data_IF_414731850246
#
_entry.id   IF_414731850246
#
_cell.length_a   1.000
_cell.length_b   1.000
_cell.length_c   1.000
_cell.angle_alpha   90.00
_cell.angle_beta   90.00
_cell.angle_gamma   90.00
#
_symmetry.space_group_name_H-M   'P 1'
#
loop_
_entity.id
_entity.type
_entity.pdbx_description
1 polymer ?
#
# COMPACT_ATOMS: atom_id res chain seq x y z
N UNK A 1 -13.21 -35.47 42.94
CA UNK A 1 -14.10 -35.07 41.62
C UNK A 1 -14.30 -33.66 41.63
N UNK A 2 -14.88 -32.64 42.61
CA UNK A 2 -15.17 -30.99 41.85
C UNK A 2 -14.07 -30.71 41.44
N UNK A 3 -12.93 -30.84 41.79
CA UNK A 3 -11.23 -29.98 40.96
C UNK A 3 -11.21 -30.33 39.68
N UNK A 4 -11.47 -31.53 39.37
CA UNK A 4 -11.76 -32.12 37.83
C UNK A 4 -12.74 -31.84 36.79
N UNK A 5 -13.88 -31.50 37.52
CA UNK A 5 -15.11 -30.87 37.11
C UNK A 5 -14.53 -29.61 36.67
N UNK A 6 -14.10 -28.51 37.60
CA UNK A 6 -13.65 -26.96 37.30
C UNK A 6 -13.03 -27.24 36.43
N UNK A 7 -11.59 -27.89 36.12
CA UNK A 7 -10.53 -27.60 35.34
C UNK A 7 -10.86 -28.19 33.65
N UNK A 8 -12.45 -29.03 33.58
CA UNK A 8 -13.01 -29.24 32.25
C UNK A 8 -13.69 -28.05 31.55
N UNK A 9 -14.34 -27.28 32.85
CA UNK A 9 -15.00 -26.68 32.56
C UNK A 9 -14.34 -25.61 32.03
N UNK A 10 -13.31 -24.91 32.92
CA UNK A 10 -12.39 -23.88 32.33
C UNK A 10 -11.47 -24.27 31.03
N UNK A 11 -10.85 -25.49 31.07
CA UNK A 11 -10.92 -25.77 29.05
C UNK A 11 -11.39 -26.07 28.61
N UNK A 12 -13.07 -26.14 28.69
CA UNK A 12 -13.92 -26.03 27.48
C UNK A 12 -14.29 -24.70 27.15
N UNK A 13 -14.60 -23.74 27.96
CA UNK A 13 -14.61 -22.31 28.22
C UNK A 13 -13.17 -21.91 27.06
N UNK A 14 -11.96 -22.30 27.49
CA UNK A 14 -10.91 -21.66 26.45
C UNK A 14 -11.26 -21.92 25.35
N UNK A 15 -11.65 -23.62 24.91
CA UNK A 15 -11.36 -23.72 23.18
C UNK A 15 -12.54 -23.08 22.48
N UNK A 16 -13.88 -22.89 23.61
CA UNK A 16 -15.34 -21.92 23.28
C UNK A 16 -14.43 -20.38 22.50
N UNK A 17 -13.41 -19.74 23.45
CA UNK A 17 -13.31 -18.72 23.15
C UNK A 17 -12.40 -18.66 22.32
N UNK A 18 -11.49 -19.56 22.01
CA UNK A 18 -10.95 -19.50 20.65
C UNK A 18 -11.66 -20.09 19.52
N UNK A 19 -12.79 -20.77 19.64
CA UNK A 19 -13.50 -20.96 18.06
C UNK A 19 -14.77 -19.76 18.28
N UNK A 20 -14.72 -18.98 19.14
CA UNK A 20 -15.32 -17.47 18.87
C UNK A 20 -14.61 -16.70 18.23
N UNK A 21 -13.59 -16.68 18.23
CA UNK A 21 -12.24 -16.33 17.42
C UNK A 21 -12.37 -16.32 15.53
N UNK A 22 -13.53 -16.58 15.59
CA UNK A 22 -14.02 -16.69 14.01
C UNK A 22 -13.77 -15.53 13.46
N UNK A 23 -12.11 -15.32 13.04
CA UNK A 23 -11.74 -13.87 11.83
C UNK A 23 -12.83 -14.32 10.82
N UNK A 24 -13.84 -13.55 10.57
CA UNK A 24 -14.56 -13.40 9.09
C UNK A 24 -13.38 -13.52 8.52
N UNK A 25 -12.88 -14.08 7.67
CA UNK A 25 -12.19 -13.98 6.20
C UNK A 25 -12.68 -13.34 5.12
N UNK A 26 -12.14 -12.20 4.84
CA UNK A 26 -12.30 -11.56 3.59
C UNK A 26 -12.19 -12.28 2.80
N UNK A 27 -13.12 -12.75 1.69
CA UNK A 27 -11.87 -13.14 0.21
C UNK A 27 -11.74 -11.81 -0.37
N UNK A 28 -10.53 -12.19 -1.29
CA UNK A 28 -9.92 -11.06 -1.88
C UNK A 28 -11.51 -11.33 -3.28
N UNK A 29 -11.25 -10.18 -3.85
CA UNK A 29 -12.54 -10.12 -5.35
C UNK A 29 -11.99 -11.24 -5.87
N UNK A 30 -13.03 -12.12 -6.24
CA UNK A 30 -13.18 -13.41 -6.83
C UNK A 30 -13.57 -13.53 -8.27
N UNK A 31 -13.96 -12.46 -8.49
CA UNK A 31 -14.21 -11.70 -10.28
C UNK A 31 -13.42 -10.66 -10.96
N UNK A 32 -13.26 -10.42 -12.23
CA UNK A 32 -12.30 -9.35 -12.92
C UNK A 32 -13.62 -9.48 -14.08
N UNK A 33 -14.43 -7.96 -13.91
CA UNK A 33 -14.70 -7.65 -15.40
C UNK A 33 -14.37 -6.84 -16.07
N UNK A 34 -14.07 -7.09 -17.45
CA UNK A 34 -14.25 -5.60 -18.19
C UNK A 34 -15.55 -5.36 -19.02
N UNK A 35 -14.79 -3.61 -18.82
CA UNK A 35 -15.87 -3.26 -19.23
C UNK A 35 -15.48 -1.69 -19.91
N UNK A 36 -15.87 -1.73 -21.24
CA UNK A 36 -15.25 -0.80 -22.35
C UNK A 36 -13.71 -0.45 -22.28
N UNK A 37 -13.27 -1.66 -21.58
CA UNK A 37 -11.62 -1.83 -21.94
C UNK A 37 -10.68 -1.47 -20.65
N UNK A 38 -11.83 -1.11 -19.62
CA UNK A 38 -11.56 -0.94 -18.45
C UNK A 38 -11.69 -2.46 -17.64
N UNK A 39 -10.74 -2.80 -16.68
CA UNK A 39 -11.26 -3.89 -15.68
C UNK A 39 -11.75 -3.64 -14.21
N UNK A 40 -13.35 -4.35 -13.69
CA UNK A 40 -13.59 -3.83 -12.61
C UNK A 40 -13.35 -5.01 -11.55
N UNK A 41 -12.95 -5.04 -9.85
CA UNK A 41 -13.64 -6.06 -9.49
C UNK A 41 -14.41 -6.03 -8.94
N UNK A 42 -15.15 -6.66 -7.88
CA UNK A 42 -16.14 -6.92 -7.04
C UNK A 42 -17.00 -5.75 -6.49
N UNK A 43 -15.93 -4.75 -5.88
CA UNK A 43 -16.10 -3.61 -4.94
C UNK A 43 -16.42 -2.54 -6.42
N UNK A 44 -16.89 -2.73 -7.68
CA UNK A 44 -16.51 -1.59 -8.39
C UNK A 44 -15.33 -1.15 -8.89
N UNK A 45 -14.20 -1.40 -8.26
CA UNK A 45 -13.07 -0.41 -8.26
C UNK A 45 -12.28 -0.78 -9.74
N UNK A 46 -12.10 0.12 -10.30
CA UNK A 46 -11.34 -0.18 -11.47
C UNK A 46 -9.49 -0.55 -11.49
N UNK A 47 -9.48 -1.73 -11.55
CA UNK A 47 -8.38 -2.06 -11.69
C UNK A 47 -7.17 -1.57 -12.93
N UNK A 48 -7.70 -1.05 -13.72
CA UNK A 48 -6.97 -0.16 -14.77
C UNK A 48 -6.88 0.89 -15.20
N UNK A 49 -7.39 1.54 -13.83
CA UNK A 49 -6.80 2.92 -13.85
C UNK A 49 -6.98 3.63 -12.97
N UNK A 50 -6.04 4.49 -12.33
CA UNK A 50 -5.39 4.76 -11.11
C UNK A 50 -6.26 6.41 -10.54
N UNK A 51 -6.51 6.98 -11.67
CA UNK A 51 -7.52 8.26 -11.30
C UNK A 51 -8.93 7.97 -11.46
N UNK A 52 -9.56 8.60 -11.43
CA UNK A 52 -11.46 9.01 -11.03
C UNK A 52 -11.79 8.54 -9.56
N UNK A 53 -13.29 8.71 -9.57
CA UNK A 53 -14.22 8.14 -8.15
C UNK A 53 -14.25 6.87 -8.18
N UNK A 54 -14.35 6.05 -9.53
CA UNK A 54 -13.61 4.16 -9.33
C UNK A 54 -12.44 3.56 -9.40
N UNK A 55 -10.88 4.90 -9.93
CA UNK A 55 -9.89 4.26 -10.24
C UNK A 55 -9.49 3.77 -9.07
N UNK A 56 -8.47 2.85 -8.49
CA UNK A 56 -7.89 2.01 -7.62
C UNK A 56 -7.21 2.98 -6.64
N UNK A 57 -6.22 4.09 -6.97
CA UNK A 57 -5.98 5.17 -6.29
C UNK A 57 -6.86 6.69 -6.12
N UNK A 58 -7.98 6.87 -6.68
CA UNK A 58 -8.92 7.48 -6.83
C UNK A 58 -8.16 8.63 -6.83
N UNK A 59 -6.91 8.68 -7.91
CA UNK A 59 -6.67 9.87 -8.16
C UNK A 59 -7.53 11.13 -8.91
N UNK A 60 -7.42 12.26 -7.96
CA UNK A 60 -8.17 14.06 -8.76
C UNK A 60 -7.11 15.26 -8.81
N UNK A 61 -7.85 16.27 -8.76
CA UNK A 61 -7.06 17.03 -8.63
C UNK A 61 -6.37 18.12 -7.96
N UNK A 62 -6.91 17.30 -6.72
CA UNK A 62 -6.87 17.97 -5.32
C UNK A 62 -6.15 17.38 -4.18
N UNK A 63 -6.33 15.78 -4.37
CA UNK A 63 -5.79 14.64 -3.40
C UNK A 63 -6.04 13.20 -4.34
N UNK A 64 -5.52 12.44 -3.28
CA UNK A 64 -5.72 10.68 -3.79
C UNK A 64 -6.56 9.97 -2.97
N UNK A 65 -7.08 8.95 -3.26
CA UNK A 65 -7.05 7.94 -1.79
C UNK A 65 -6.84 6.58 -2.16
N UNK A 66 -6.14 5.45 -1.77
CA UNK A 66 -5.71 4.48 -2.42
C UNK A 66 -6.51 3.05 -1.64
N UNK A 67 -7.36 3.36 -2.73
CA UNK A 67 -8.83 2.49 -1.81
C UNK A 67 -8.58 1.28 -2.57
N UNK A 68 -8.11 0.57 -3.01
CA UNK A 68 -7.41 -1.14 -3.63
C UNK A 68 -6.57 -1.27 -2.24
N UNK A 69 -6.20 -0.39 -1.12
CA UNK A 69 -5.89 -0.67 0.05
C UNK A 69 -6.32 -0.98 0.93
N UNK A 70 -7.84 -1.02 0.89
CA UNK A 70 -8.86 -0.66 2.04
C UNK A 70 -9.81 -2.17 1.64
N UNK A 71 -9.45 -3.20 0.44
CA UNK A 71 -9.73 -4.52 0.03
C UNK A 71 -9.21 -5.28 1.21
N UNK A 72 -7.90 -4.47 1.22
CA UNK A 72 -6.99 -5.36 2.68
C UNK A 72 -7.02 -4.64 4.30
N UNK A 73 -7.87 -4.13 4.97
CA UNK A 73 -7.65 -3.63 5.91
C UNK A 73 -9.31 -3.57 6.49
N UNK A 74 -9.10 -3.25 7.76
CA UNK A 74 -10.44 -3.09 8.60
C UNK A 74 -11.05 -4.63 8.66
N UNK A 75 -12.43 -3.94 8.24
CA UNK A 75 -13.46 -5.46 8.30
C UNK A 75 -13.14 -6.44 7.01
N UNK A 76 -12.33 -6.02 5.86
CA UNK A 76 -11.50 -6.60 4.71
C UNK A 76 -10.16 -7.02 5.08
N UNK A 77 -9.60 -6.89 6.54
CA UNK A 77 -8.32 -7.50 6.79
C UNK A 77 -7.92 -8.69 6.30
N UNK A 78 -6.87 -9.69 5.28
CA UNK A 78 -7.00 -10.89 5.27
C UNK A 78 -5.23 -11.21 5.67
N UNK A 79 -5.06 -12.02 4.30
CA UNK A 79 -3.78 -12.27 3.98
C UNK A 79 -2.45 -11.61 4.60
N UNK A 80 -2.69 -10.55 3.87
CA UNK A 80 -1.43 -9.44 4.10
C UNK A 80 -1.41 -8.60 5.14
N UNK A 81 -2.33 -8.51 5.76
CA UNK A 81 -2.66 -8.05 7.11
C UNK A 81 -2.22 -8.74 8.14
N UNK A 82 -2.22 -9.76 8.55
CA UNK A 82 -1.72 -11.31 8.82
C UNK A 82 -0.84 -11.00 8.87
N UNK A 83 -0.35 -11.19 7.49
CA UNK A 83 1.74 -11.47 7.75
C UNK A 83 2.20 -10.14 8.54
N UNK A 84 1.92 -9.56 8.46
CA UNK A 84 2.70 -7.61 9.47
C UNK A 84 2.30 -8.59 11.04
N UNK A 85 1.19 -8.99 11.52
CA UNK A 85 1.02 -9.57 12.58
C UNK A 85 1.78 -10.57 12.86
N UNK A 86 2.11 -11.43 12.09
CA UNK A 86 2.92 -12.22 12.47
C UNK A 86 4.48 -11.87 12.72
N UNK A 87 4.90 -11.17 11.51
CA UNK A 87 6.60 -10.02 11.80
C UNK A 87 6.33 -9.48 12.99
N UNK A 88 4.84 -8.75 13.77
CA UNK A 88 4.89 -8.19 14.91
C UNK A 88 5.39 -9.43 16.07
N UNK A 89 4.83 -10.50 16.30
CA UNK A 89 4.97 -11.12 16.58
C UNK A 89 6.24 -11.94 16.69
N UNK A 90 7.03 -12.14 15.97
CA UNK A 90 8.43 -12.69 15.82
C UNK A 90 9.20 -12.06 15.70
N UNK A 91 9.63 -10.14 15.47
CA UNK A 91 10.42 -9.29 15.58
C UNK A 91 9.92 -8.16 16.80
N UNK A 92 9.92 -8.57 17.94
CA UNK A 92 9.57 -7.30 19.14
C UNK A 92 9.75 -6.35 18.85
N UNK A 93 11.68 -6.02 18.32
CA UNK A 93 12.01 -5.37 18.09
C UNK A 93 11.16 -3.34 16.77
N UNK A 94 11.05 -2.90 17.17
CA UNK A 94 10.70 -1.96 16.34
C UNK A 94 10.70 -1.79 14.58
N UNK A 95 12.68 -1.39 15.17
CA UNK A 95 12.63 -1.54 13.78
C UNK A 95 13.63 -2.27 12.65
N UNK A 96 13.61 -3.53 13.85
CA UNK A 96 14.06 -5.03 13.01
C UNK A 96 12.86 -5.42 12.32
N UNK A 97 12.17 -5.23 12.76
CA UNK A 97 10.36 -5.80 12.29
C UNK A 97 9.74 -4.85 11.12
N UNK A 98 10.43 -3.54 11.07
CA UNK A 98 9.95 -2.79 10.12
C UNK A 98 10.81 -3.12 8.89
N UNK A 99 12.51 -3.43 9.35
CA UNK A 99 13.17 -4.04 8.02
C UNK A 99 13.15 -5.69 7.81
N UNK A 100 12.88 -6.17 9.01
CA UNK A 100 11.81 -7.79 7.76
C UNK A 100 10.59 -7.80 6.79
N UNK A 101 9.93 -6.93 7.44
CA UNK A 101 8.74 -6.64 6.51
C UNK A 101 9.02 -6.01 5.27
N UNK A 102 9.86 -4.98 5.39
CA UNK A 102 10.59 -4.66 3.96
C UNK A 102 11.05 -5.47 3.11
N UNK A 103 12.05 -6.07 3.69
CA UNK A 103 12.98 -7.08 2.66
C UNK A 103 12.11 -7.95 2.56
N UNK A 104 11.39 -8.48 3.07
CA UNK A 104 10.31 -9.94 2.96
C UNK A 104 9.72 -9.41 1.75
N UNK A 105 9.27 -8.54 1.62
CA UNK A 105 8.49 -7.29 -0.17
C UNK A 105 9.17 -7.53 -1.15
N UNK A 106 10.53 -6.77 -1.13
CA UNK A 106 11.32 -6.49 -1.71
C UNK A 106 12.48 -8.30 -2.24
N UNK A 107 12.48 -8.47 -1.61
CA UNK A 107 13.52 -10.19 -1.90
C UNK A 107 11.97 -10.78 -2.10
N UNK A 108 11.19 -11.36 -2.17
CA UNK A 108 10.19 -11.94 -2.84
C UNK A 108 9.11 -11.62 -4.00
N UNK A 109 8.77 -9.94 -4.04
CA UNK A 109 8.06 -9.32 -5.21
C UNK A 109 9.56 -9.12 -6.31
N UNK A 110 8.68 -9.30 -7.46
CA UNK A 110 9.67 -9.54 -8.81
C UNK A 110 8.94 -8.04 -9.66
N UNK A 111 9.88 -6.82 -9.79
CA UNK A 111 9.47 -6.10 -10.83
C UNK A 111 8.95 -6.50 -12.21
N UNK A 112 7.85 -6.66 -12.37
CA UNK A 112 7.43 -6.91 -13.54
C UNK A 112 6.27 -5.77 -14.19
N UNK A 113 6.45 -5.13 -15.26
CA UNK A 113 5.20 -3.72 -15.50
C UNK A 113 4.11 -4.84 -15.79
N UNK A 114 3.21 -3.96 -15.93
CA UNK A 114 1.38 -4.82 -16.05
C UNK A 114 1.54 -4.52 -17.10
N UNK A 115 1.78 -4.45 -18.58
CA UNK A 115 1.49 -4.64 -19.75
C UNK A 115 2.40 -6.01 -19.98
N UNK A 116 3.46 -6.59 -19.40
CA UNK A 116 4.28 -7.80 -19.40
C UNK A 116 3.13 -8.60 -18.77
N UNK A 117 2.52 -8.26 -17.34
CA UNK A 117 1.74 -9.29 -16.47
C UNK A 117 0.80 -9.41 -16.84
N UNK A 118 -0.10 -8.55 -17.44
CA UNK A 118 -1.78 -8.27 -17.04
C UNK A 118 -2.49 -7.95 -18.70
N UNK A 119 -1.37 -7.93 -19.52
CA UNK A 119 -1.49 -7.13 -20.96
C UNK A 119 -2.46 -6.00 -21.11
N UNK A 120 -2.23 -4.81 -19.65
CA UNK A 120 -3.00 -3.77 -19.84
C UNK A 120 -1.71 -2.70 -19.55
N UNK A 121 -2.01 -1.18 -19.94
CA UNK A 121 -1.14 -0.88 -19.46
C UNK A 121 -0.70 -0.32 -18.30
N UNK A 122 -1.85 -0.16 -17.22
CA UNK A 122 -2.34 0.16 -16.17
C UNK A 122 -2.45 -1.14 -15.37
N UNK A 123 -1.98 -2.15 -14.20
CA UNK A 123 -3.31 -2.72 -13.45
C UNK A 123 -2.94 -2.94 -11.92
N UNK A 124 -3.66 -2.54 -10.99
CA UNK A 124 -3.15 -2.54 -9.64
C UNK A 124 -3.72 -4.21 -8.99
N UNK A 125 -2.96 -4.73 -8.37
CA UNK A 125 -3.27 -5.77 -7.40
C UNK A 125 -3.44 -5.04 -5.64
N UNK A 126 -4.41 -5.86 -5.49
CA UNK A 126 -4.78 -5.67 -4.18
C UNK A 126 -3.50 -6.17 -2.87
N UNK A 127 -3.37 -6.10 -1.75
CA UNK A 127 -2.40 -6.55 -0.61
C UNK A 127 -2.25 -8.01 -0.45
N UNK A 128 -3.88 -8.16 -0.67
CA UNK A 128 -4.24 -9.82 -0.36
C UNK A 128 -3.98 -10.71 -1.09
N UNK A 129 -4.25 -10.46 -2.55
CA UNK A 129 -3.81 -11.62 -3.91
C UNK A 129 -2.31 -11.73 -4.01
N UNK A 130 -1.09 -9.96 -3.95
CA UNK A 130 0.04 -10.62 -3.93
C UNK A 130 0.29 -11.46 -2.45
N UNK A 131 0.24 -11.29 -1.23
CA UNK A 131 0.17 -12.07 0.01
C UNK A 131 -0.17 -13.28 -0.24
N UNK A 132 -1.13 -13.95 -0.73
CA UNK A 132 -1.15 -14.90 -1.23
C UNK A 132 -0.40 -16.44 -1.36
N UNK A 133 -0.12 -15.22 -2.65
CA UNK A 133 1.07 -15.87 -3.90
C UNK A 133 2.63 -15.89 -2.60
N UNK A 134 2.82 -15.24 -2.13
CA UNK A 134 4.19 -14.76 -0.99
C UNK A 134 3.87 -16.20 0.33
N UNK A 135 2.67 -16.14 0.68
CA UNK A 135 2.30 -17.35 1.78
C UNK A 135 2.73 -18.59 1.37
N UNK A 136 2.04 -18.81 -0.09
CA UNK A 136 2.21 -20.13 -0.87
C UNK A 136 3.38 -20.50 -1.10
N UNK A 137 4.99 -19.61 -0.70
CA UNK A 137 6.38 -19.78 -0.83
C UNK A 137 6.76 -19.21 -2.76
N UNK A 138 5.64 -18.89 -3.38
CA UNK A 138 6.13 -18.36 -4.31
C UNK A 138 6.72 -16.83 -4.57
N UNK A 139 7.23 -16.80 -5.05
CA UNK A 139 7.81 -14.97 -5.98
C UNK A 139 6.53 -14.50 -6.47
N UNK A 140 6.23 -13.12 -5.75
CA UNK A 140 5.20 -12.05 -6.42
C UNK A 140 5.76 -10.67 -7.53
N UNK A 141 4.96 -10.75 -8.25
CA UNK A 141 5.31 -10.21 -9.36
C UNK A 141 4.29 -8.75 -9.46
N UNK A 142 4.98 -7.99 -9.71
CA UNK A 142 4.03 -6.64 -9.65
C UNK A 142 5.60 -5.68 -9.71
N UNK A 143 4.74 -3.78 -10.00
CA UNK A 143 5.21 -3.07 -10.08
C UNK A 143 5.61 -2.07 -9.02
N UNK A 144 5.22 -0.74 -8.86
CA UNK A 144 5.58 -0.19 -7.60
C UNK A 144 4.13 0.33 -6.96
N UNK A 145 3.13 -0.36 -7.52
CA UNK A 145 1.85 0.31 -7.00
C UNK A 145 1.39 -1.38 -6.14
N UNK A 146 1.36 -2.16 -6.60
CA UNK A 146 1.43 -3.38 -5.90
C UNK A 146 2.52 -3.72 -4.68
N UNK A 147 4.03 -3.65 -4.88
CA UNK A 147 4.58 -3.06 -3.75
C UNK A 147 4.63 -2.66 -2.42
N UNK A 148 3.90 -0.78 -3.25
CA UNK A 148 3.10 -0.10 -1.76
C UNK A 148 1.99 -0.37 -1.15
N UNK A 149 1.17 -0.76 -1.92
CA UNK A 149 0.21 -1.39 -1.65
C UNK A 149 0.02 -2.54 -0.04
N UNK A 150 0.74 -3.27 -0.84
CA UNK A 150 1.29 -4.57 -0.21
C UNK A 150 2.14 -4.15 1.08
N UNK A 151 3.38 -3.37 1.15
CA UNK A 151 4.15 -2.47 1.95
C UNK A 151 3.11 -2.32 3.43
N UNK A 152 2.24 -1.55 2.86
CA UNK A 152 1.61 -0.35 3.55
C UNK A 152 0.50 -1.05 4.53
N UNK A 153 -0.45 -1.66 3.63
CA UNK A 153 -1.10 -3.26 4.64
C UNK A 153 -0.29 -4.17 5.68
N UNK A 154 0.84 -4.52 5.25
CA UNK A 154 1.69 -5.15 6.54
C UNK A 154 2.14 -4.30 6.86
N UNK A 155 2.61 -3.29 7.13
CA UNK A 155 3.02 -2.44 8.41
C UNK A 155 1.25 -2.21 9.02
N UNK A 156 0.89 -2.11 8.33
CA UNK A 156 -0.44 -2.01 9.20
C UNK A 156 -1.07 -3.30 9.92
N UNK A 157 -0.65 -3.59 9.62
CA UNK A 157 -0.73 -5.43 10.39
C UNK A 157 0.22 -5.03 11.60
N UNK A 158 1.49 -5.54 11.36
CA UNK A 158 2.40 -4.88 12.21
C UNK A 158 2.76 -3.66 13.12
N UNK A 159 1.18 -3.48 13.09
CA UNK A 159 1.35 -2.52 14.09
C UNK A 159 1.54 -1.18 14.12
N UNK A 160 1.98 -0.39 12.68
CA UNK A 160 2.51 0.72 12.54
C UNK A 160 1.71 1.79 11.54
N UNK A 161 2.11 3.14 11.68
CA UNK A 161 1.43 3.96 11.08
C UNK A 161 1.95 3.97 9.81
N UNK A 162 1.25 3.81 8.71
CA UNK A 162 1.93 3.63 7.10
C UNK A 162 1.89 4.30 6.34
N UNK A 163 1.71 4.54 5.18
CA UNK A 163 1.13 6.24 4.16
C UNK A 163 1.66 5.41 2.66
N UNK A 164 0.83 5.79 1.47
CA UNK A 164 1.24 5.57 0.40
C UNK A 164 1.25 6.98 -0.02
N UNK A 165 2.80 7.03 -0.90
CA UNK A 165 2.57 8.42 -1.20
C UNK A 165 2.87 8.67 -3.10
N UNK A 166 2.58 9.13 -3.43
CA UNK A 166 2.76 9.54 -5.12
C UNK A 166 3.78 10.87 -5.60
N UNK A 167 4.87 10.22 -6.68
CA UNK A 167 5.31 11.09 -7.21
C UNK A 167 5.33 11.13 -8.43
N UNK A 168 5.83 11.81 -9.40
CA UNK A 168 5.57 12.11 -11.11
C UNK A 168 5.88 10.62 -11.43
N UNK A 169 5.12 9.90 -12.30
CA UNK A 169 5.34 8.29 -12.68
C UNK A 169 5.64 7.40 -11.31
N UNK A 170 5.35 7.86 -10.35
CA UNK A 170 6.17 6.86 -9.25
C UNK A 170 5.31 6.83 -7.64
N UNK A 171 4.93 5.90 -7.08
CA UNK A 171 4.81 5.54 -6.26
C UNK A 171 5.33 4.63 -5.00
N UNK A 172 5.25 5.07 -3.70
CA UNK A 172 5.79 4.35 -2.97
C UNK A 172 5.20 4.11 -1.47
N UNK A 173 5.58 3.24 -0.33
CA UNK A 173 5.15 3.28 0.83
C UNK A 173 5.71 4.24 1.34
N UNK A 174 5.46 4.34 3.07
CA UNK A 174 5.88 5.07 3.68
C UNK A 174 5.75 4.42 5.21
N UNK A 175 6.61 4.37 6.29
CA UNK A 175 6.07 3.61 7.83
C UNK A 175 6.72 5.28 8.40
N UNK A 176 6.01 5.01 9.39
CA UNK A 176 6.32 5.95 10.26
C UNK A 176 7.15 5.33 11.50
N UNK A 177 8.45 5.94 11.91
CA UNK A 177 9.52 5.40 12.60
C UNK A 177 10.76 6.11 13.10
N UNK A 178 9.82 7.28 14.04
CA UNK A 178 10.43 8.36 14.65
C UNK A 178 11.86 8.14 15.00
N UNK A 179 12.33 7.17 15.85
CA UNK A 179 13.64 6.52 16.17
C UNK A 179 14.56 5.81 15.20
N UNK A 180 13.68 5.84 13.47
CA UNK A 180 14.69 5.39 12.76
C UNK A 180 16.39 6.08 12.17
N UNK A 181 17.49 5.63 12.95
CA UNK A 181 18.73 6.12 12.49
C UNK A 181 19.21 5.72 11.14
N UNK A 182 18.56 4.80 10.73
CA UNK A 182 19.26 4.15 9.25
C UNK A 182 18.63 4.89 7.81
N UNK A 183 18.09 5.54 8.04
CA UNK A 183 18.08 6.77 6.85
C UNK A 183 18.36 8.04 6.78
N UNK A 184 19.00 8.37 5.88
CA UNK A 184 19.80 10.27 5.39
C UNK A 184 18.61 10.99 5.50
N UNK A 185 17.09 10.49 5.25
CA UNK A 185 15.90 11.60 5.35
C UNK A 185 15.44 11.01 6.06
N UNK A 186 14.66 11.92 6.73
CA UNK A 186 13.28 11.84 7.35
C UNK A 186 11.91 12.79 6.86
N UNK A 187 11.18 11.94 6.34
CA UNK A 187 10.19 12.84 5.85
C UNK A 187 8.97 13.46 7.21
N UNK A 188 8.36 14.41 6.53
CA UNK A 188 7.36 15.09 7.73
C UNK A 188 6.08 14.56 6.94
N UNK A 189 5.08 14.25 7.22
CA UNK A 189 3.62 13.75 6.91
C UNK A 189 2.64 14.78 7.81
N UNK A 190 2.02 15.79 7.19
CA UNK A 190 1.31 17.03 7.76
C UNK A 190 1.88 17.46 9.06
N UNK A 191 3.07 18.00 8.96
CA UNK A 191 3.51 18.72 9.98
C UNK A 191 4.45 17.49 11.04
N UNK A 192 4.24 16.14 10.52
CA UNK A 192 4.83 15.21 11.81
C UNK A 192 5.72 14.36 11.02
N UNK A 193 7.33 14.63 11.43
CA UNK A 193 8.31 13.99 11.43
C UNK A 193 8.37 12.88 11.47
N UNK A 194 9.49 11.82 10.81
CA UNK A 194 9.37 10.79 11.23
C UNK A 194 9.24 9.35 10.32
N UNK A 195 8.30 10.53 9.27
CA UNK A 195 7.87 8.93 8.49
C UNK A 195 9.46 8.74 7.31
N UNK A 196 9.92 7.00 7.37
CA UNK A 196 10.56 6.79 6.44
C UNK A 196 10.20 5.92 5.11
N UNK A 197 10.83 6.74 4.04
CA UNK A 197 10.40 5.67 2.83
C UNK A 197 10.85 4.43 2.53
N UNK A 198 9.47 3.69 1.99
CA UNK A 198 9.42 2.39 1.79
C UNK A 198 9.56 2.00 0.25
N UNK A 199 10.49 2.01 -0.57
CA UNK A 199 10.57 1.53 -1.82
C UNK A 199 10.87 0.45 -2.15
N UNK A 200 10.36 -0.88 -2.39
CA UNK A 200 10.91 -2.85 -2.21
C UNK A 200 10.63 -2.83 -3.95
N UNK A 201 10.76 -2.26 -4.76
CA UNK A 201 10.97 -2.20 -6.62
C UNK A 201 12.62 -2.45 -6.52
N UNK A 202 13.33 -1.81 -6.06
CA UNK A 202 14.66 -1.83 -6.15
C UNK A 202 15.44 -3.11 -5.50
N UNK A 203 15.90 -3.90 -5.81
CA UNK A 203 16.41 -5.12 -5.04
C UNK A 203 17.46 -5.55 -3.86
N UNK A 204 18.16 -4.03 -4.01
CA UNK A 204 19.46 -3.79 -3.30
C UNK A 204 19.80 -2.31 -2.79
N UNK A 205 18.31 -1.80 -2.62
CA UNK A 205 17.89 -0.37 -1.41
C UNK A 205 17.63 -1.31 -0.23
N UNK A 206 17.42 -0.62 0.59
CA UNK A 206 17.82 -1.03 2.06
C UNK A 206 16.32 -0.10 2.62
N UNK A 207 15.45 -0.18 3.22
CA UNK A 207 14.64 0.72 3.92
C UNK A 207 15.13 2.45 4.20
N UNK A 208 14.01 3.22 4.37
CA UNK A 208 14.87 4.18 3.85
C UNK A 208 15.70 5.17 2.80
N UNK A 209 15.85 3.69 1.79
CA UNK A 209 16.68 4.81 0.60
C UNK A 209 15.64 5.44 -0.17
N UNK A 210 16.04 6.85 -0.78
CA UNK A 210 14.84 7.65 -1.68
C UNK A 210 16.05 8.02 -2.77
N UNK A 211 14.82 8.01 -3.70
CA UNK A 211 15.57 8.37 -4.99
C UNK A 211 15.89 10.28 -5.03
N UNK A 212 16.86 10.71 -5.91
CA UNK A 212 17.11 12.23 -5.42
C UNK A 212 15.99 13.68 -6.03
N UNK A 213 15.31 12.66 -6.66
CA UNK A 213 14.22 13.64 -7.37
C UNK A 213 12.73 13.82 -6.06
N UNK A 214 12.74 12.80 -5.50
CA UNK A 214 11.54 12.69 -4.36
C UNK A 214 12.28 13.43 -2.99
N UNK A 215 13.83 14.43 -3.18
CA UNK A 215 14.06 14.75 -1.80
C UNK A 215 13.94 16.13 -2.10
N UNK A 216 13.41 16.99 -0.89
CA UNK A 216 13.11 18.33 -1.02
C UNK A 216 11.87 18.97 -1.54
N UNK A 217 10.98 17.62 -2.63
CA UNK A 217 9.88 18.55 -3.03
C UNK A 217 8.91 17.77 -2.50
N UNK A 218 7.55 18.46 -2.70
CA UNK A 218 6.47 18.57 -2.00
C UNK A 218 5.73 16.94 -2.98
N UNK A 219 5.58 15.71 -2.31
CA UNK A 219 4.55 14.79 -2.72
C UNK A 219 3.45 14.93 -2.09
N UNK A 220 2.48 14.20 -2.63
CA UNK A 220 1.27 13.79 -2.26
C UNK A 220 1.16 12.12 -1.27
N UNK A 221 0.82 12.37 0.13
CA UNK A 221 0.84 11.11 0.88
C UNK A 221 -0.28 10.97 1.25
N UNK A 222 -0.97 9.47 1.61
CA UNK A 222 -2.16 9.35 2.31
C UNK A 222 -1.60 8.48 2.92
N UNK A 223 -1.73 8.93 4.88
CA UNK A 223 -1.43 7.80 5.46
C UNK A 223 -3.05 6.70 5.59
N UNK A 224 -2.48 5.40 5.62
CA UNK A 224 -3.57 4.61 5.37
C UNK A 224 -4.52 4.52 6.76
N UNK A 225 -5.59 4.15 7.02
CA UNK A 225 -6.55 4.03 7.63
C UNK A 225 -7.21 3.32 7.49
N UNK A 226 -8.15 2.48 8.26
CA UNK A 226 -9.46 1.35 7.61
C UNK A 226 -10.41 2.26 7.58
N UNK A 227 -10.35 2.91 6.42
CA UNK A 227 -11.86 3.25 5.70
C UNK A 227 -12.49 2.46 4.90
N UNK A 228 -13.74 2.70 4.62
CA UNK A 228 -14.70 1.95 4.22
C UNK A 228 -14.25 1.95 2.60
N UNK A 229 -15.00 0.81 1.38
CA UNK A 229 -14.54 1.01 0.01
C UNK A 229 -15.84 1.81 -0.26
N UNK A 230 -15.42 2.70 -0.83
CA UNK A 230 -16.55 3.71 -1.41
C UNK A 230 -16.08 4.24 -2.79
N UNK A 231 -16.53 4.16 -4.01
CA UNK A 231 -16.90 4.93 -5.08
C UNK A 231 -17.61 5.82 -4.86
N UNK A 232 -16.60 7.02 -4.78
CA UNK A 232 -17.30 8.36 -4.22
C UNK A 232 -16.15 9.37 -4.55
N UNK A 233 -16.28 10.72 -4.83
CA UNK A 233 -15.04 11.54 -5.51
C UNK A 233 -14.80 11.25 -3.77
N UNK A 234 -13.06 11.46 -3.71
CA UNK A 234 -12.29 11.40 -2.33
C UNK A 234 -13.13 12.82 -1.59
N UNK A 235 -13.66 12.94 -0.63
CA UNK A 235 -13.95 14.04 0.41
C UNK A 235 -12.68 14.37 0.92
N UNK A 236 -11.89 15.66 0.41
CA UNK A 236 -10.73 16.17 0.37
C UNK A 236 -9.84 15.73 1.29
N UNK A 237 -9.64 14.38 1.58
CA UNK A 237 -8.39 13.82 2.88
C UNK A 237 -7.91 14.59 2.61
N UNK A 238 -6.20 15.31 3.83
CA UNK A 238 -5.55 16.03 3.96
C UNK A 238 -4.30 15.69 2.88
N UNK A 239 -4.26 16.12 2.11
CA UNK A 239 -3.26 16.39 0.75
C UNK A 239 -2.38 16.44 2.00
N UNK A 240 -1.34 15.24 1.85
CA UNK A 240 -0.40 15.77 3.20
C UNK A 240 1.26 15.34 2.65
N UNK A 241 1.35 17.33 2.42
CA UNK A 241 2.63 17.28 2.29
C UNK A 241 4.19 16.78 2.68
N UNK A 242 4.73 16.06 2.08
CA UNK A 242 6.39 15.53 2.48
C UNK A 242 7.07 16.59 2.33
N UNK A 243 7.61 16.91 3.40
CA UNK A 243 8.80 17.76 4.09
C UNK A 243 10.23 17.63 4.61
N UNK A 244 11.62 17.71 4.29
CA UNK A 244 12.98 17.28 4.85
C UNK A 244 13.06 17.85 6.25
N UNK A 245 12.85 17.05 7.14
CA UNK A 245 13.08 17.13 8.72
C UNK A 245 15.00 18.11 8.73
N UNK A 246 14.66 19.27 9.20
CA UNK A 246 15.65 19.75 9.40
C UNK A 246 17.12 19.33 10.05
N UNK A 247 18.34 19.65 9.78
CA UNK A 247 19.22 19.52 9.93
C UNK A 247 20.01 20.68 9.42
N UNK A 248 20.31 21.85 9.91
CA UNK A 248 20.36 23.45 9.06
C UNK A 248 21.51 23.18 8.45
N UNK A 249 21.71 24.34 7.63
CA UNK A 249 22.70 25.32 7.25
C UNK A 249 22.03 25.94 5.36
N UNK A 250 21.79 27.21 5.44
CA UNK A 250 21.64 28.08 4.86
C UNK A 250 20.85 28.28 3.12
N UNK A 251 19.95 29.41 2.94
CA UNK A 251 20.01 30.29 2.23
C UNK A 251 18.86 29.61 0.82
N UNK A 252 18.24 29.77 0.94
CA UNK A 252 17.42 29.36 -0.96
C UNK A 252 15.49 29.16 -0.64
N UNK A 253 15.14 30.23 -0.81
CA UNK A 253 13.84 30.58 -1.01
C UNK A 253 13.58 30.08 -2.17
N UNK A 254 13.49 28.41 -2.25
CA UNK A 254 13.22 27.83 -3.95
C UNK A 254 12.01 28.08 -3.74
N UNK A 255 11.36 28.54 -5.89
CA UNK A 255 10.07 28.73 -5.70
C UNK A 255 9.45 27.58 -6.09
N UNK A 256 8.02 27.40 -5.41
CA UNK A 256 6.98 26.73 -5.14
C UNK A 256 6.73 26.08 -7.02
N UNK A 257 7.24 25.53 -7.33
CA UNK A 257 6.42 25.14 -8.91
C UNK A 257 6.53 24.08 -9.13
N UNK A 258 6.12 22.51 -8.47
CA UNK A 258 5.13 21.65 -9.50
C UNK A 258 3.77 21.50 -8.34
N UNK A 259 2.95 22.11 -8.75
CA UNK A 259 1.30 21.99 -8.16
C UNK A 259 1.09 20.47 -8.98
N UNK A 260 0.42 19.87 -7.92
CA UNK A 260 -0.17 18.76 -7.99
C UNK A 260 -0.32 18.21 -9.43
N UNK A 261 -0.89 19.08 -10.16
CA UNK A 261 -1.11 18.89 -11.71
C UNK A 261 0.06 18.49 -12.77
N UNK A 262 1.30 18.18 -12.02
CA UNK A 262 2.69 17.35 -13.12
C UNK A 262 2.71 16.01 -12.55
N UNK A 263 1.71 15.64 -11.30
CA UNK A 263 1.89 14.27 -11.08
C UNK A 263 0.87 13.46 -12.22
N UNK A 264 0.07 14.56 -12.08
CA UNK A 264 -1.10 13.77 -12.99
C UNK A 264 -1.03 13.04 -14.54
N UNK A 265 -0.19 14.40 -14.88
CA UNK A 265 0.26 14.53 -16.56
C UNK A 265 0.92 12.71 -17.17
N UNK A 266 1.35 12.56 -16.57
CA UNK A 266 1.91 10.89 -16.90
C UNK A 266 0.85 9.67 -16.47
N UNK A 267 0.21 9.71 -15.32
CA UNK A 267 -0.68 8.37 -15.16
C UNK A 267 -2.00 8.86 -16.27
N UNK A 268 -2.33 10.00 -16.53
CA UNK A 268 -3.57 10.62 -17.79
C UNK A 268 -2.95 10.09 -19.23
N UNK A 269 -1.51 10.14 -19.41
CA UNK A 269 -1.86 10.02 -21.14
C UNK A 269 -1.22 8.69 -21.70
N UNK A 270 -0.87 7.99 -20.96
CA UNK A 270 -0.27 6.53 -21.60
C UNK A 270 -1.59 6.12 -21.86
N UNK A 271 -2.57 5.72 -20.78
CA UNK A 271 -3.53 4.91 -21.13
C UNK A 271 -4.12 5.55 -22.11
N UNK A 272 -4.41 6.79 -22.56
CA UNK A 272 -5.98 7.14 -23.20
C UNK A 272 -5.29 7.70 -24.57
N UNK A 273 -3.62 7.93 -24.58
CA UNK A 273 -3.88 7.67 -26.31
C UNK A 273 -3.32 6.18 -27.23
N UNK A 274 -3.32 5.05 -26.18
CA UNK A 274 -3.03 4.07 -26.81
C UNK A 274 -3.99 2.44 -26.67
N UNK A 275 -5.37 3.16 -25.89
CA UNK A 275 -6.00 2.45 -26.51
C UNK A 275 -6.29 1.76 -27.31
N UNK A 276 -5.89 0.49 -28.26
CA UNK A 276 -5.59 0.01 -29.63
C UNK A 276 -7.37 -0.94 -29.04
N UNK A 277 -8.17 -0.54 -29.68
CA UNK A 277 -9.18 -1.21 -29.67
C UNK A 277 -9.23 -3.11 -30.09
N UNK A 278 -8.96 -3.74 -29.19
CA UNK A 278 -9.18 -5.20 -29.78
C UNK A 278 -10.28 -5.71 -30.16
N UNK A 279 -10.60 -6.24 -31.70
CA UNK A 279 -10.94 -5.85 -32.95
C UNK A 279 -11.75 -7.49 -32.54
N UNK A 280 -12.24 -7.50 -31.82
CA UNK A 280 -13.06 -9.08 -31.52
C UNK A 280 -12.70 -9.77 -32.97
N UNK A 281 -12.06 -10.90 -32.84
CA UNK A 281 -11.58 -12.12 -33.39
C UNK A 281 -12.81 -12.75 -32.65
N UNK A 282 -13.62 -13.42 -33.56
CA UNK A 282 -14.79 -14.25 -33.21
C UNK A 282 -14.23 -16.19 -32.99
#
# INVERSE_FOLDING_TARGET
>A
MRKIGILVGLSLILVAGLATAGYAWASPSENLNEIDGDVFDDWEICRTRAFGVDGFYQVSEATFRPVIAFESLGQNAATAYRLGEQFAGEYPDSNKRAEAIFGFVRDRVRYTTDIDQFEYEEFAQNADEMAAILEGGGAGYGDCEDSAVLLAVMYKGAGYRSAIVIGEGHTAAMVYLPDYAKTPVLFEVDGEPGWVWAEATGRQNPLGWTAKEFIGVTLAAYEITEDEIVTAEPTAPPLIAVSQGGGGGGGGAFPTRYSFFGIIFLLWIIPSLFRKKRRRTR
#
